data_IF_626531217620
#
_entry.id   IF_626531217620
#
_cell.length_a   1.000
_cell.length_b   1.000
_cell.length_c   1.000
_cell.angle_alpha   90.00
_cell.angle_beta   90.00
_cell.angle_gamma   90.00
#
_symmetry.space_group_name_H-M   'P 1'
#
loop_
_entity.id
_entity.type
_entity.pdbx_description
1 polymer ?
#
# COMPACT_ATOMS: atom_id res chain seq x y z
N UNK A 1 31.45 31.54 0.36
CA UNK A 1 31.56 32.00 1.31
C UNK A 1 30.83 30.46 2.11
N UNK A 2 31.03 30.75 3.09
CA UNK A 2 30.56 29.60 4.27
C UNK A 2 29.75 29.70 5.09
N UNK A 3 28.13 29.22 4.88
CA UNK A 3 27.14 29.93 5.76
C UNK A 3 26.84 28.33 6.49
N UNK A 4 27.00 29.39 8.18
CA UNK A 4 26.75 28.47 9.50
C UNK A 4 25.68 28.57 10.21
N UNK A 5 24.87 27.97 10.11
CA UNK A 5 23.88 27.47 11.16
C UNK A 5 24.21 27.22 12.38
N UNK A 6 23.61 28.08 13.78
CA UNK A 6 23.95 27.88 15.56
C UNK A 6 22.11 28.10 15.59
N UNK A 7 21.86 26.36 15.62
CA UNK A 7 20.29 26.58 16.40
C UNK A 7 21.04 26.81 18.01
N UNK A 8 20.37 27.82 18.47
CA UNK A 8 20.17 27.68 20.13
C UNK A 8 19.46 26.93 20.83
N UNK A 9 19.29 25.85 21.64
CA UNK A 9 18.35 25.79 22.72
C UNK A 9 18.06 26.99 23.92
N UNK A 10 16.95 27.08 23.68
CA UNK A 10 15.73 28.30 24.15
C UNK A 10 14.64 27.84 24.94
N UNK A 11 15.18 26.08 25.56
CA UNK A 11 13.86 25.32 26.01
C UNK A 11 14.29 25.36 27.05
N UNK A 12 15.84 25.49 27.36
CA UNK A 12 16.76 25.23 28.27
C UNK A 12 17.03 26.47 29.05
N UNK A 13 17.52 27.37 28.72
CA UNK A 13 17.93 29.04 28.76
C UNK A 13 16.77 30.16 28.24
N UNK A 14 16.32 30.89 29.23
CA UNK A 14 15.52 32.05 28.30
C UNK A 14 16.53 32.72 27.65
N UNK A 15 15.85 33.28 26.77
CA UNK A 15 16.72 34.38 25.74
C UNK A 15 16.37 36.04 25.88
N UNK A 16 16.88 36.46 26.83
CA UNK A 16 16.60 37.60 26.87
C UNK A 16 17.29 38.92 25.93
N UNK A 17 16.58 39.69 25.75
CA UNK A 17 16.80 40.64 25.02
C UNK A 17 18.37 41.09 24.83
N UNK A 18 19.06 41.54 26.57
CA UNK A 18 20.47 41.44 26.77
C UNK A 18 21.20 40.48 26.41
N UNK A 19 20.83 39.24 26.72
CA UNK A 19 21.56 37.67 26.35
C UNK A 19 21.81 37.79 24.52
N UNK A 20 20.42 37.64 23.61
CA UNK A 20 20.34 37.66 22.13
C UNK A 20 21.27 38.91 21.76
N UNK A 21 21.60 40.23 22.65
CA UNK A 21 22.42 41.13 21.89
C UNK A 21 24.48 41.09 22.15
N UNK A 22 24.21 40.57 23.91
CA UNK A 22 25.39 39.83 23.70
C UNK A 22 25.90 39.01 23.04
N UNK A 23 25.02 37.64 22.77
CA UNK A 23 25.45 36.82 21.48
C UNK A 23 25.79 37.21 20.73
N UNK A 24 25.23 38.05 19.86
CA UNK A 24 24.92 38.48 18.65
C UNK A 24 26.78 39.30 18.79
N UNK A 25 27.29 40.33 19.44
CA UNK A 25 27.92 40.97 19.11
C UNK A 25 29.56 39.81 19.41
N UNK A 26 29.57 38.84 20.27
CA UNK A 26 30.28 38.10 20.76
C UNK A 26 30.57 37.16 19.27
N UNK A 27 29.42 36.76 18.36
CA UNK A 27 29.90 35.90 17.32
C UNK A 27 29.85 36.85 15.90
N UNK A 28 29.90 37.88 16.51
CA UNK A 28 29.95 38.95 15.33
C UNK A 28 32.01 39.39 15.66
N UNK A 29 32.14 39.42 16.30
CA UNK A 29 33.50 39.62 16.64
C UNK A 29 34.56 38.12 16.64
N UNK A 30 33.70 37.05 16.76
CA UNK A 30 34.54 35.93 16.61
C UNK A 30 34.71 35.60 15.29
N UNK A 31 33.85 35.54 15.03
CA UNK A 31 33.66 35.61 13.05
C UNK A 31 34.87 36.57 11.85
N UNK A 32 35.17 37.93 12.80
CA UNK A 32 35.85 39.23 12.33
C UNK A 32 37.24 38.96 12.52
N UNK A 33 37.36 37.96 13.84
CA UNK A 33 38.94 37.63 13.66
C UNK A 33 38.95 36.27 13.03
N UNK A 34 38.30 35.13 12.86
CA UNK A 34 38.68 33.88 12.24
C UNK A 34 38.51 34.33 10.93
N UNK A 35 37.20 34.67 10.07
CA UNK A 35 37.65 35.07 8.66
C UNK A 35 36.05 35.92 8.04
N UNK A 36 36.49 36.28 7.40
CA UNK A 36 35.20 37.10 6.73
C UNK A 36 34.77 36.32 5.53
N UNK A 37 34.77 35.11 5.27
CA UNK A 37 33.68 34.74 4.26
C UNK A 37 33.46 33.72 5.29
N UNK A 38 32.96 33.82 6.77
CA UNK A 38 31.63 33.13 7.48
C UNK A 38 30.39 33.83 7.43
N UNK A 39 29.22 33.30 7.13
CA UNK A 39 27.91 33.63 7.57
C UNK A 39 27.51 33.27 8.52
N UNK A 40 27.61 33.77 9.42
CA UNK A 40 26.62 32.97 11.03
C UNK A 40 25.21 33.22 10.98
N UNK A 41 24.70 33.05 10.84
CA UNK A 41 22.97 32.98 11.04
C UNK A 41 22.63 32.00 12.21
N UNK A 42 21.79 32.75 13.04
CA UNK A 42 21.43 31.55 14.51
C UNK A 42 20.20 31.71 14.71
N UNK A 43 19.16 30.91 14.30
CA UNK A 43 17.56 30.80 15.49
C UNK A 43 17.45 29.73 16.87
N UNK A 44 16.21 29.85 17.02
CA UNK A 44 16.03 29.10 18.09
C UNK A 44 15.68 27.26 17.81
N UNK A 45 15.97 26.67 18.86
CA UNK A 45 15.73 25.43 18.64
C UNK A 45 14.14 24.86 18.43
N UNK A 46 13.18 25.80 19.18
CA UNK A 46 12.01 26.13 19.29
C UNK A 46 11.75 26.57 17.75
N UNK A 47 11.92 27.34 17.16
CA UNK A 47 11.64 28.35 15.87
C UNK A 47 12.22 26.88 14.57
N UNK A 48 13.26 26.70 15.01
CA UNK A 48 13.79 25.49 13.96
C UNK A 48 13.11 24.40 13.79
N UNK A 49 12.04 24.32 14.81
CA UNK A 49 11.32 22.95 14.73
C UNK A 49 10.08 23.47 14.45
N UNK A 50 9.58 24.51 14.45
CA UNK A 50 8.16 24.99 13.43
C UNK A 50 8.29 24.86 12.42
N UNK A 51 9.68 25.46 11.91
CA UNK A 51 9.81 25.56 10.30
C UNK A 51 9.81 24.25 9.60
N UNK A 52 10.57 23.44 10.45
CA UNK A 52 10.29 21.88 9.77
C UNK A 52 9.21 21.69 9.84
N UNK A 53 8.51 21.31 10.82
CA UNK A 53 7.23 20.76 11.04
C UNK A 53 6.10 21.84 9.89
N UNK A 54 6.10 22.86 9.67
CA UNK A 54 5.78 23.41 8.27
C UNK A 54 6.20 23.26 7.05
N UNK A 55 7.25 22.61 7.22
CA UNK A 55 7.69 22.21 5.41
C UNK A 55 8.93 23.50 5.10
N UNK A 56 8.99 24.87 6.13
CA UNK A 56 9.03 25.75 5.22
C UNK A 56 10.69 25.22 4.60
N UNK A 57 10.57 26.37 3.01
CA UNK A 57 11.72 25.47 2.59
C UNK A 57 13.35 25.86 3.00
N UNK A 58 13.51 27.28 3.47
CA UNK A 58 14.82 26.95 4.26
C UNK A 58 15.03 26.11 4.90
N UNK A 59 14.65 25.60 6.16
CA UNK A 59 14.48 24.41 7.15
C UNK A 59 14.51 23.10 6.13
N UNK A 60 13.74 23.25 5.10
CA UNK A 60 14.28 21.55 4.29
C UNK A 60 15.46 22.04 3.25
N UNK A 61 15.93 23.23 3.52
CA UNK A 61 17.04 22.68 2.23
C UNK A 61 18.51 22.97 3.47
N UNK A 62 18.02 23.41 4.48
CA UNK A 62 19.27 23.58 5.83
C UNK A 62 19.61 21.54 5.69
N UNK A 63 18.10 21.21 6.08
CA UNK A 63 18.11 19.48 6.28
C UNK A 63 18.64 18.85 5.26
N UNK A 64 18.19 19.56 3.79
CA UNK A 64 19.04 18.23 2.76
C UNK A 64 20.26 18.73 2.55
N UNK A 65 20.75 19.58 2.47
CA UNK A 65 22.40 20.17 1.90
C UNK A 65 23.65 20.32 3.44
N UNK A 66 22.74 20.42 4.68
CA UNK A 66 23.63 20.80 5.79
C UNK A 66 24.27 19.42 6.27
N UNK A 67 25.32 20.12 6.85
CA UNK A 67 26.47 18.89 7.33
C UNK A 67 26.33 19.37 8.75
N UNK A 68 26.21 18.78 10.06
CA UNK A 68 25.60 19.21 11.25
C UNK A 68 27.46 18.48 11.51
N UNK A 69 27.66 20.04 12.67
CA UNK A 69 28.99 19.90 13.29
C UNK A 69 29.06 19.68 14.42
N UNK A 70 28.01 20.34 14.97
CA UNK A 70 27.62 19.57 16.48
C UNK A 70 26.72 18.98 16.52
N UNK A 71 26.02 18.44 16.90
CA UNK A 71 24.81 18.00 17.38
C UNK A 71 24.56 16.68 18.38
N UNK A 72 23.71 17.22 19.35
CA UNK A 72 23.44 16.04 20.61
C UNK A 72 22.29 15.66 20.18
N UNK A 73 21.47 15.64 18.98
CA UNK A 73 20.78 14.35 18.61
C UNK A 73 19.64 15.55 18.13
N UNK A 74 19.44 16.38 17.62
CA UNK A 74 17.97 17.23 17.02
C UNK A 74 18.50 17.16 15.65
N UNK A 75 19.70 17.36 14.59
CA UNK A 75 19.58 17.54 13.58
C UNK A 75 19.65 16.29 12.54
N UNK A 76 20.29 15.39 12.94
CA UNK A 76 20.63 14.18 12.10
C UNK A 76 18.96 13.20 12.08
N UNK A 77 18.44 13.22 13.46
CA UNK A 77 17.29 12.58 12.85
C UNK A 77 16.11 12.92 11.98
N UNK A 78 16.49 14.70 12.10
CA UNK A 78 15.25 15.13 11.22
C UNK A 78 15.80 14.84 9.43
N UNK A 79 16.99 14.76 9.48
CA UNK A 79 17.49 14.44 7.87
C UNK A 79 17.14 13.18 8.08
N UNK A 80 17.17 12.21 8.94
CA UNK A 80 16.82 10.97 8.78
C UNK A 80 14.84 10.86 7.87
N UNK A 81 14.55 11.57 8.99
CA UNK A 81 13.03 11.80 8.53
C UNK A 81 12.41 12.60 7.40
N UNK A 82 13.47 13.44 6.86
CA UNK A 82 13.21 14.15 5.60
C UNK A 82 13.29 13.18 4.86
N UNK A 83 14.93 12.45 4.26
CA UNK A 83 14.91 11.34 3.44
C UNK A 83 13.88 10.41 3.59
N UNK A 84 12.97 9.82 4.49
CA UNK A 84 12.25 9.05 4.24
C UNK A 84 11.10 9.58 4.41
N UNK A 85 10.66 10.85 3.32
CA UNK A 85 9.46 11.37 3.07
C UNK A 85 8.70 11.58 4.35
N UNK A 86 8.86 11.85 5.52
CA UNK A 86 7.81 12.09 6.55
C UNK A 86 8.08 12.93 6.97
N UNK A 87 8.91 13.97 6.62
CA UNK A 87 8.75 16.23 6.32
C UNK A 87 7.56 16.19 5.71
N UNK A 88 6.51 17.07 5.82
CA UNK A 88 5.66 17.38 4.41
C UNK A 88 5.41 19.00 4.34
N UNK A 89 4.82 19.46 3.09
CA UNK A 89 5.35 19.02 2.02
C UNK A 89 6.52 18.78 1.71
N UNK A 90 7.32 18.04 1.15
CA UNK A 90 8.57 17.60 0.84
C UNK A 90 8.55 17.21 -0.48
N UNK A 91 9.52 16.87 -1.72
CA UNK A 91 10.04 16.37 -2.54
C UNK A 91 9.85 14.64 -2.38
N UNK A 92 10.62 14.46 -1.18
CA UNK A 92 10.72 13.00 -0.27
C UNK A 92 9.49 12.96 -0.12
N UNK A 93 8.94 13.33 0.45
CA UNK A 93 7.23 12.66 0.62
C UNK A 93 6.68 12.48 -0.50
N UNK A 94 6.61 13.47 -1.14
CA UNK A 94 5.65 13.35 -2.62
C UNK A 94 6.37 11.80 -3.15
N UNK A 95 7.27 11.27 -3.70
CA UNK A 95 7.66 10.03 -4.27
C UNK A 95 7.19 8.81 -3.24
N UNK A 96 7.20 9.26 -1.77
CA UNK A 96 7.08 7.98 -0.85
C UNK A 96 5.27 8.14 -1.49
N UNK A 97 4.45 8.72 -1.23
CA UNK A 97 3.25 8.73 -1.23
C UNK A 97 2.93 8.35 -3.12
N UNK A 98 3.52 9.02 -3.74
CA UNK A 98 3.51 8.26 -5.06
C UNK A 98 3.81 6.51 -5.27
N UNK A 99 4.58 6.48 -4.90
CA UNK A 99 5.24 5.00 -4.63
C UNK A 99 3.69 3.89 -4.49
N UNK A 100 2.52 4.59 -3.64
CA UNK A 100 1.86 3.56 -3.10
C UNK A 100 1.04 3.12 -4.42
N UNK A 101 0.87 4.50 -5.41
CA UNK A 101 -0.45 3.76 -6.22
C UNK A 101 -0.17 3.30 -7.04
N UNK A 102 0.84 2.32 -8.07
CA UNK A 102 1.41 1.63 -8.71
C UNK A 102 0.85 0.33 -7.49
N UNK A 103 1.35 0.15 -6.38
CA UNK A 103 1.18 -1.05 -5.21
C UNK A 103 -0.36 -1.36 -5.41
N UNK A 104 -1.40 -0.15 -5.27
CA UNK A 104 -2.54 -0.06 -5.35
C UNK A 104 -3.42 -0.93 -6.08
N UNK A 105 -2.73 -0.22 -7.83
CA UNK A 105 -3.02 -0.82 -8.83
C UNK A 105 -2.90 -2.38 -8.79
N UNK A 106 -1.74 -2.87 -8.48
CA UNK A 106 -1.69 -4.12 -8.70
C UNK A 106 -2.49 -4.80 -7.19
N UNK A 107 -2.85 -4.31 -6.46
CA UNK A 107 -3.78 -5.10 -5.20
C UNK A 107 -5.12 -4.93 -6.06
N UNK A 108 -5.70 -3.57 -6.71
CA UNK A 108 -7.20 -4.31 -7.46
C UNK A 108 -6.70 -5.01 -8.65
N UNK A 109 -5.68 -5.77 -8.96
CA UNK A 109 -5.88 -6.69 -10.00
C UNK A 109 -6.02 -8.28 -9.01
N UNK A 110 -5.05 -7.92 -8.12
CA UNK A 110 -5.11 -9.13 -7.39
C UNK A 110 -6.43 -9.40 -7.15
N UNK A 111 -6.85 -8.85 -6.52
CA UNK A 111 -8.70 -9.14 -5.84
C UNK A 111 -9.54 -9.28 -6.61
N UNK A 112 -9.58 -9.23 -7.97
CA UNK A 112 -10.11 -9.66 -9.44
C UNK A 112 -9.63 -11.04 -9.18
N UNK A 113 -8.25 -11.40 -9.50
CA UNK A 113 -8.35 -13.13 -9.01
C UNK A 113 -8.73 -13.97 -7.89
N UNK A 114 -8.72 -13.25 -6.81
CA UNK A 114 -9.01 -13.55 -5.48
C UNK A 114 -10.53 -13.69 -5.55
N UNK A 115 -11.49 -12.77 -6.40
CA UNK A 115 -12.74 -13.09 -6.77
C UNK A 115 -13.64 -13.53 -7.75
N UNK A 116 -12.76 -14.11 -8.91
CA UNK A 116 -12.78 -15.12 -9.43
C UNK A 116 -12.46 -16.63 -8.77
N UNK A 117 -11.89 -16.89 -7.60
CA UNK A 117 -11.25 -18.14 -7.16
C UNK A 117 -12.35 -17.97 -6.25
N UNK A 118 -13.64 -17.07 -5.73
CA UNK A 118 -15.22 -17.09 -4.99
C UNK A 118 -15.87 -17.73 -5.95
N UNK A 119 -15.92 -16.98 -7.41
CA UNK A 119 -16.87 -17.90 -8.25
C UNK A 119 -16.74 -19.22 -8.31
N UNK A 120 -15.82 -19.48 -8.35
CA UNK A 120 -15.36 -21.29 -8.18
C UNK A 120 -15.99 -21.90 -7.26
N UNK A 121 -16.04 -21.59 -6.00
CA UNK A 121 -15.99 -21.92 -4.52
C UNK A 121 -17.88 -21.74 -4.62
N UNK A 122 -18.24 -20.95 -4.67
CA UNK A 122 -19.92 -20.83 -5.48
C UNK A 122 -20.33 -22.28 -6.30
N UNK A 123 -19.62 -22.23 -7.55
CA UNK A 123 -19.61 -23.64 -8.43
C UNK A 123 -20.11 -24.55 -7.71
N UNK A 124 -18.80 -24.79 -6.70
CA UNK A 124 -18.64 -26.07 -5.95
C UNK A 124 -19.73 -26.62 -4.73
N UNK A 125 -19.84 -25.53 -4.39
CA UNK A 125 -20.91 -25.41 -3.33
C UNK A 125 -22.75 -25.98 -4.05
N UNK A 126 -22.95 -25.09 -4.84
CA UNK A 126 -23.78 -25.44 -5.39
C UNK A 126 -24.51 -27.17 -6.13
N UNK A 127 -22.66 -27.13 -6.80
CA UNK A 127 -23.01 -28.45 -7.35
C UNK A 127 -23.27 -29.83 -6.29
N UNK A 128 -22.15 -29.67 -4.88
CA UNK A 128 -22.15 -30.50 -4.28
C UNK A 128 -23.66 -30.37 -3.31
N UNK A 129 -24.70 -29.33 -2.96
CA UNK A 129 -25.68 -29.43 -2.71
C UNK A 129 -26.63 -29.78 -3.76
N UNK A 130 -26.26 -29.70 -5.20
CA UNK A 130 -27.09 -30.62 -6.09
C UNK A 130 -27.40 -32.15 -6.18
N UNK A 131 -25.56 -32.95 -5.66
CA UNK A 131 -25.36 -34.05 -5.52
C UNK A 131 -26.02 -34.88 -3.79
N UNK A 132 -26.00 -33.60 -2.92
CA UNK A 132 -26.34 -34.20 -1.94
C UNK A 132 -28.17 -34.26 -1.75
N UNK A 133 -28.74 -33.86 -2.55
CA UNK A 133 -30.28 -33.20 -2.34
C UNK A 133 -30.53 -34.43 -3.61
N UNK A 134 -29.98 -35.69 -3.79
CA UNK A 134 -30.30 -37.07 -4.47
C UNK A 134 -29.18 -38.29 -3.87
N UNK A 135 -28.97 -37.62 -2.87
CA UNK A 135 -28.25 -38.89 -2.01
C UNK A 135 -26.83 -39.47 -2.33
N UNK A 136 -26.58 -38.60 -3.05
CA UNK A 136 -24.41 -38.44 -3.17
C UNK A 136 -24.00 -38.12 -2.32
N UNK A 137 -22.99 -38.54 -1.93
CA UNK A 137 -22.17 -37.39 -1.23
C UNK A 137 -21.17 -37.15 -2.12
N UNK A 138 -20.58 -35.75 -1.79
CA UNK A 138 -20.03 -35.14 -2.39
C UNK A 138 -18.55 -35.49 -2.62
N UNK A 139 -17.97 -35.44 -3.55
CA UNK A 139 -16.59 -36.35 -3.64
C UNK A 139 -15.51 -34.86 -3.64
N UNK A 140 -14.19 -35.32 -3.53
CA UNK A 140 -13.16 -33.70 -3.81
C UNK A 140 -13.40 -33.05 -5.12
N UNK A 141 -13.33 -31.81 -5.38
CA UNK A 141 -13.26 -31.19 -6.64
C UNK A 141 -12.78 -31.31 -7.66
N UNK A 142 -11.78 -32.40 -7.38
CA UNK A 142 -11.94 -32.82 -9.01
C UNK A 142 -12.51 -33.57 -9.60
N UNK A 143 -13.43 -34.58 -8.93
CA UNK A 143 -13.97 -35.59 -9.75
C UNK A 143 -15.62 -34.90 -9.69
N UNK A 144 -15.81 -33.38 -9.10
CA UNK A 144 -17.22 -33.43 -9.14
C UNK A 144 -18.07 -33.14 -10.78
N UNK A 145 -17.07 -32.72 -11.54
CA UNK A 145 -17.75 -32.59 -12.57
C UNK A 145 -18.30 -34.04 -13.45
N UNK A 146 -17.65 -35.19 -13.18
CA UNK A 146 -17.99 -36.35 -13.46
C UNK A 146 -18.85 -37.10 -13.02
N UNK A 147 -19.39 -36.74 -11.68
CA UNK A 147 -20.28 -37.34 -11.08
C UNK A 147 -21.29 -36.79 -11.27
N UNK A 148 -21.32 -35.19 -11.62
CA UNK A 148 -22.69 -34.59 -11.85
C UNK A 148 -23.24 -35.27 -13.53
N UNK A 149 -21.84 -35.64 -14.08
CA UNK A 149 -22.39 -35.79 -14.98
C UNK A 149 -23.20 -37.16 -15.45
N UNK A 150 -22.71 -38.26 -14.44
CA UNK A 150 -22.85 -39.42 -14.25
C UNK A 150 -24.48 -39.63 -13.14
N UNK A 151 -24.60 -38.59 -12.51
CA UNK A 151 -25.32 -38.80 -11.60
C UNK A 151 -27.08 -38.20 -12.11
N UNK A 152 -26.32 -36.86 -12.46
CA UNK A 152 -27.54 -35.85 -12.71
C UNK A 152 -27.54 -35.71 -14.82
N UNK A 153 -26.79 -35.87 -14.99
CA UNK A 153 -26.22 -35.53 -16.90
C UNK A 153 -26.90 -36.24 -17.23
N UNK A 154 -26.87 -37.92 -17.31
CA UNK A 154 -27.19 -39.42 -18.00
C UNK A 154 -28.78 -39.09 -17.60
N UNK A 155 -29.55 -38.99 -16.07
CA UNK A 155 -30.50 -39.06 -15.97
C UNK A 155 -31.19 -38.02 -16.22
N UNK A 156 -30.93 -37.00 -17.33
CA UNK A 156 -31.48 -36.04 -18.10
C UNK A 156 -32.31 -34.89 -16.73
N UNK A 157 -31.47 -35.06 -15.68
CA UNK A 157 -31.98 -34.21 -14.70
C UNK A 157 -31.42 -32.90 -14.53
N UNK A 158 -30.12 -32.86 -15.23
CA UNK A 158 -29.44 -31.88 -15.63
C UNK A 158 -28.74 -31.55 -16.88
N UNK A 159 -28.74 -30.43 -17.36
CA UNK A 159 -28.29 -29.74 -18.94
C UNK A 159 -26.51 -30.49 -18.99
N UNK A 160 -26.26 -30.80 -19.73
CA UNK A 160 -24.52 -31.10 -19.86
C UNK A 160 -23.87 -29.45 -20.01
N UNK A 161 -24.39 -28.58 -20.03
CA UNK A 161 -23.25 -27.51 -19.91
C UNK A 161 -23.28 -27.11 -18.27
N UNK A 162 -23.79 -27.53 -17.49
CA UNK A 162 -23.59 -27.32 -16.34
C UNK A 162 -22.17 -28.15 -15.40
N UNK A 163 -21.91 -29.26 -16.39
CA UNK A 163 -21.22 -30.45 -15.80
C UNK A 163 -20.02 -29.61 -16.67
N UNK A 164 -19.83 -28.88 -17.50
CA UNK A 164 -19.19 -28.78 -18.90
C UNK A 164 -18.29 -27.05 -17.35
N UNK A 165 -19.33 -26.23 -17.25
CA UNK A 165 -19.09 -25.27 -15.94
C UNK A 165 -18.15 -25.72 -15.26
N UNK A 166 -18.72 -26.53 -14.19
CA UNK A 166 -18.11 -27.28 -13.61
C UNK A 166 -16.64 -27.70 -13.71
N UNK A 167 -16.28 -28.58 -14.88
CA UNK A 167 -15.06 -28.49 -15.07
C UNK A 167 -13.77 -27.02 -15.14
N UNK A 168 -14.53 -26.20 -16.07
CA UNK A 168 -14.09 -25.03 -16.39
C UNK A 168 -13.11 -24.05 -15.41
N UNK A 169 -14.47 -24.06 -14.32
CA UNK A 169 -14.05 -23.67 -12.73
C UNK A 169 -12.99 -24.41 -12.01
N UNK A 170 -12.82 -25.67 -12.19
CA UNK A 170 -11.67 -26.29 -11.50
C UNK A 170 -10.44 -25.91 -12.08
N UNK A 171 -10.32 -26.37 -13.92
CA UNK A 171 -9.35 -26.10 -14.37
C UNK A 171 -9.02 -23.94 -13.99
N UNK A 172 -9.69 -23.27 -14.12
CA UNK A 172 -9.74 -22.17 -13.99
C UNK A 172 -9.06 -22.19 -12.38
N UNK A 173 -9.71 -22.57 -11.44
CA UNK A 173 -8.79 -22.22 -9.75
C UNK A 173 -7.28 -23.03 -9.86
N UNK A 174 -7.35 -24.05 -10.84
CA UNK A 174 -5.50 -24.77 -10.70
C UNK A 174 -4.65 -23.77 -11.59
N UNK A 175 -5.17 -23.23 -12.49
CA UNK A 175 -4.32 -22.37 -13.42
C UNK A 175 -3.41 -20.96 -12.54
N UNK A 176 -4.62 -20.41 -11.48
CA UNK A 176 -4.77 -19.61 -11.05
C UNK A 176 -3.66 -19.85 -9.87
N UNK A 177 -3.92 -21.08 -9.29
CA UNK A 177 -3.38 -21.77 -7.84
C UNK A 177 -2.15 -21.65 -8.32
N UNK A 178 -1.56 -22.65 -9.62
CA UNK A 178 -0.12 -22.78 -10.18
C UNK A 178 0.37 -21.25 -10.57
N UNK A 179 0.08 -20.23 -10.42
CA UNK A 179 0.15 -18.92 -11.03
C UNK A 179 0.67 -18.93 -12.73
N UNK A 180 -0.23 -19.50 -13.53
CA UNK A 180 0.12 -19.75 -14.89
C UNK A 180 -1.07 -18.70 -15.24
N UNK A 181 -1.90 -18.03 -14.56
CA UNK A 181 -2.78 -16.56 -14.88
C UNK A 181 -2.52 -16.41 -13.58
N UNK A 182 -2.26 -14.84 -14.22
CA UNK A 182 -1.66 -13.76 -13.16
C UNK A 182 -2.64 -12.51 -13.20
N UNK A 183 -3.25 -12.79 -13.91
CA UNK A 183 -4.68 -11.52 -13.92
C UNK A 183 -5.50 -12.21 -15.00
N UNK A 184 -6.96 -11.38 -14.36
CA UNK A 184 -8.30 -11.90 -14.96
C UNK A 184 -8.75 -10.19 -15.29
N UNK A 185 -8.77 -10.09 -16.41
CA UNK A 185 -9.69 -8.67 -17.20
C UNK A 185 -10.79 -8.69 -16.33
N UNK A 186 -11.40 -7.12 -16.37
CA UNK A 186 -12.55 -7.37 -15.75
C UNK A 186 -14.08 -7.33 -16.70
N UNK A 187 -14.09 -8.01 -17.97
CA UNK A 187 -14.70 -8.22 -18.85
C UNK A 187 -14.95 -9.64 -18.56
N UNK A 188 -13.44 -10.56 -18.64
CA UNK A 188 -13.83 -12.00 -17.89
C UNK A 188 -14.61 -11.91 -17.39
N UNK A 189 -14.03 -11.47 -16.34
CA UNK A 189 -14.86 -11.81 -14.99
C UNK A 189 -15.74 -11.54 -14.70
N UNK A 190 -16.54 -9.94 -15.39
CA UNK A 190 -18.27 -10.23 -15.82
C UNK A 190 -18.68 -11.47 -16.85
N UNK A 191 -18.18 -12.07 -17.83
CA UNK A 191 -18.89 -13.23 -18.04
C UNK A 191 -18.70 -14.38 -17.42
N UNK A 192 -17.76 -14.71 -16.14
CA UNK A 192 -17.35 -15.56 -15.38
C UNK A 192 -18.73 -15.18 -14.54
N UNK A 193 -19.05 -13.91 -13.49
CA UNK A 193 -19.58 -14.10 -12.53
C UNK A 193 -21.54 -14.16 -13.25
N UNK A 194 -21.38 -13.93 -14.27
CA UNK A 194 -22.70 -14.26 -15.42
C UNK A 194 -23.20 -15.86 -15.16
N UNK A 195 -22.39 -16.56 -15.76
CA UNK A 195 -22.13 -18.33 -15.90
C UNK A 195 -22.17 -18.82 -14.53
N UNK A 196 -21.47 -18.35 -13.43
CA UNK A 196 -21.80 -18.56 -12.26
C UNK A 196 -23.15 -18.52 -11.67
N UNK A 197 -23.54 -17.16 -11.66
CA UNK A 197 -25.31 -17.32 -11.45
C UNK A 197 -26.07 -17.70 -11.62
N UNK A 198 -25.86 -18.05 -13.77
CA UNK A 198 -26.61 -19.16 -13.98
C UNK A 198 -26.38 -20.49 -13.23
N UNK A 199 -25.63 -21.09 -13.13
CA UNK A 199 -25.10 -22.09 -12.86
C UNK A 199 -25.88 -22.79 -11.23
N UNK A 200 -25.51 -21.33 -10.40
CA UNK A 200 -26.13 -21.26 -8.79
C UNK A 200 -27.73 -21.12 -9.17
N UNK A 201 -28.04 -20.77 -9.76
CA UNK A 201 -30.05 -20.45 -10.05
C UNK A 201 -30.74 -21.90 -10.68
N UNK A 202 -30.07 -22.45 -11.60
CA UNK A 202 -29.83 -23.97 -11.91
C UNK A 202 -30.23 -24.54 -10.85
N UNK A 203 -29.15 -24.99 -9.79
CA UNK A 203 -29.16 -25.69 -8.92
C UNK A 203 -29.90 -25.45 -7.83
N UNK A 204 -30.13 -24.47 -7.65
CA UNK A 204 -31.50 -24.22 -6.92
C UNK A 204 -32.49 -24.83 -7.49
N UNK A 205 -33.02 -24.49 -8.58
CA UNK A 205 -34.11 -24.52 -9.27
C UNK A 205 -34.41 -26.48 -9.46
N UNK A 206 -33.22 -27.09 -9.08
CA UNK A 206 -33.01 -28.98 -9.27
C UNK A 206 -33.50 -28.82 -7.65
N UNK A 207 -33.08 -28.23 -6.58
CA UNK A 207 -33.40 -28.91 -5.81
C UNK A 207 -34.37 -28.58 -5.22
N UNK A 208 -35.54 -27.31 -5.20
CA UNK A 208 -36.87 -27.03 -5.18
C UNK A 208 -37.78 -27.81 -5.05
#
# INVERSE_FOLDING_TARGET
DIDVLVVVDDLAMRMTREVVEAYKLIVEKTVAKISTRLHVTSMTITSFWEYVRAGDPVAINILRDGVPLIDPGIFEPLQALLIQGRIRPTKESVWVYFGRAPRTIVNAKWHLLQATLDLYWAVIDAAHAALMHVGEIPPTPEHVADLLRERLVKKKLLEPKYAETMEKFYRLMKKITHREIKEIRGEEFDKLLKETDEFVKRMKRFIE
#
